data_IF_933071023598
#
_entry.id   IF_933071023598
#
_cell.length_a   1.000
_cell.length_b   1.000
_cell.length_c   1.000
_cell.angle_alpha   90.00
_cell.angle_beta   90.00
_cell.angle_gamma   90.00
#
_symmetry.space_group_name_H-M   'P 1'
#
loop_
_entity.id
_entity.type
_entity.pdbx_description
1 polymer ?
#
# COMPACT_ATOMS: atom_id res chain seq x y z
N UNK A 1 -18.02 -10.69 13.26
CA UNK A 1 -17.87 -10.91 11.53
C UNK A 1 -18.84 -11.81 11.27
N UNK A 2 -19.56 -12.15 10.45
CA UNK A 2 -20.45 -13.02 10.29
C UNK A 2 -19.88 -14.27 9.75
N UNK A 3 -20.17 -15.40 10.19
CA UNK A 3 -19.50 -16.76 10.15
C UNK A 3 -19.59 -17.35 8.51
N UNK A 4 -20.45 -17.01 8.02
CA UNK A 4 -20.97 -17.17 6.77
C UNK A 4 -20.12 -16.51 5.47
N UNK A 5 -19.88 -15.46 6.35
CA UNK A 5 -18.50 -14.39 5.11
C UNK A 5 -17.45 -14.86 5.59
N UNK A 6 -16.62 -15.46 6.56
CA UNK A 6 -15.49 -15.62 6.54
C UNK A 6 -15.46 -17.20 5.96
N UNK A 7 -16.63 -17.95 6.16
CA UNK A 7 -16.77 -19.51 5.53
C UNK A 7 -16.99 -19.28 3.53
N UNK A 8 -17.37 -17.91 3.47
CA UNK A 8 -17.88 -17.96 1.84
C UNK A 8 -16.25 -17.49 1.37
N UNK A 9 -15.28 -16.46 2.10
CA UNK A 9 -14.21 -16.18 1.50
C UNK A 9 -13.15 -17.54 1.73
N UNK A 10 -13.75 -18.51 2.66
CA UNK A 10 -12.37 -19.61 2.56
C UNK A 10 -12.97 -20.83 1.68
N UNK A 11 -14.02 -20.55 0.31
CA UNK A 11 -13.91 -21.56 -0.31
C UNK A 11 -12.99 -22.11 -1.21
N UNK A 12 -12.81 -23.33 -1.86
CA UNK A 12 -11.86 -24.13 -2.07
C UNK A 12 -11.62 -23.40 -3.79
N UNK A 13 -10.34 -22.79 -3.94
CA UNK A 13 -10.31 -21.77 -5.02
C UNK A 13 -10.62 -20.09 -4.68
N UNK A 14 -10.89 -19.62 -4.02
CA UNK A 14 -11.94 -18.16 -3.06
C UNK A 14 -10.95 -17.57 -2.31
N UNK A 15 -9.90 -18.51 -1.87
CA UNK A 15 -9.10 -18.18 -0.48
C UNK A 15 -7.93 -16.93 -0.92
N UNK A 16 -6.78 -16.93 -0.04
CA UNK A 16 -5.68 -15.63 -0.42
C UNK A 16 -5.43 -15.96 -1.99
N UNK A 17 -5.60 -16.24 -2.59
CA UNK A 17 -5.04 -16.55 -4.31
C UNK A 17 -5.88 -15.90 -5.18
N UNK A 18 -7.40 -15.70 -5.23
CA UNK A 18 -8.43 -15.30 -5.89
C UNK A 18 -9.95 -15.06 -5.30
N UNK A 19 -9.32 -13.82 -4.03
CA UNK A 19 -10.13 -13.45 -3.67
C UNK A 19 -10.95 -12.38 -4.34
N UNK A 20 -12.24 -11.98 -3.68
CA UNK A 20 -13.20 -11.14 -4.00
C UNK A 20 -12.83 -9.63 -4.80
N UNK A 21 -11.10 -8.90 -3.20
CA UNK A 21 -10.69 -7.41 -3.95
C UNK A 21 -10.09 -7.87 -4.87
N UNK A 22 -9.12 -8.91 -5.09
CA UNK A 22 -8.41 -9.53 -6.39
C UNK A 22 -9.33 -9.52 -7.91
N UNK A 23 -10.54 -9.83 -7.52
CA UNK A 23 -11.56 -9.82 -8.50
C UNK A 23 -11.59 -8.82 -9.22
N UNK A 24 -11.85 -7.80 -7.92
CA UNK A 24 -12.41 -6.58 -7.79
C UNK A 24 -11.33 -5.76 -9.13
N UNK A 25 -10.39 -5.52 -8.74
CA UNK A 25 -9.13 -4.85 -8.89
C UNK A 25 -8.58 -5.36 -10.25
N UNK A 26 -8.51 -6.65 -10.81
CA UNK A 26 -8.17 -7.23 -11.70
C UNK A 26 -9.56 -6.57 -13.13
N UNK A 27 -10.21 -6.57 -12.68
CA UNK A 27 -11.71 -6.25 -13.22
C UNK A 27 -11.31 -4.77 -14.07
N UNK A 28 -10.93 -3.67 -12.93
CA UNK A 28 -10.96 -2.39 -13.36
C UNK A 28 -9.40 -2.26 -13.87
N UNK A 29 -8.59 -3.12 -13.75
CA UNK A 29 -7.02 -2.96 -14.64
C UNK A 29 -7.37 -2.63 -16.12
N UNK A 30 -8.31 -3.90 -16.90
CA UNK A 30 -8.70 -4.42 -18.05
C UNK A 30 -9.61 -2.81 -18.51
N UNK A 31 -10.39 -2.36 -17.71
CA UNK A 31 -11.04 -0.84 -19.01
C UNK A 31 -10.82 0.16 -17.66
N UNK A 32 -10.39 0.42 -16.73
CA UNK A 32 -10.28 1.51 -15.68
C UNK A 32 -10.97 1.88 -15.04
N UNK A 33 -12.53 0.92 -14.87
CA UNK A 33 -13.80 1.04 -14.45
C UNK A 33 -14.07 0.07 -14.42
N UNK A 34 -14.84 -0.59 -13.18
CA UNK A 34 -15.82 -1.99 -13.30
C UNK A 34 -17.37 -1.93 -13.34
N UNK A 35 -17.62 -2.40 -14.69
CA UNK A 35 -18.93 -2.24 -15.40
C UNK A 35 -19.97 -2.81 -14.32
N UNK A 36 -21.00 -2.52 -13.91
CA UNK A 36 -22.34 -3.28 -13.22
C UNK A 36 -22.41 -4.49 -14.01
N UNK A 37 -22.59 -4.91 -14.58
CA UNK A 37 -22.68 -6.14 -15.67
C UNK A 37 -21.53 -7.26 -14.94
N UNK A 38 -20.39 -6.89 -15.25
CA UNK A 38 -19.00 -7.55 -14.88
C UNK A 38 -18.94 -7.80 -13.30
N UNK A 39 -19.64 -6.59 -11.99
CA UNK A 39 -19.36 -7.06 -10.82
C UNK A 39 -20.68 -7.63 -10.38
N UNK A 40 -21.93 -8.09 -11.18
CA UNK A 40 -22.77 -8.44 -10.89
C UNK A 40 -22.44 -10.22 -11.11
N UNK A 41 -21.41 -10.14 -12.17
CA UNK A 41 -20.96 -11.63 -12.43
C UNK A 41 -19.75 -11.68 -11.25
N UNK A 42 -19.38 -11.03 -10.94
CA UNK A 42 -18.61 -11.55 -9.26
C UNK A 42 -19.63 -11.54 -8.14
N UNK A 43 -20.23 -10.59 -8.21
CA UNK A 43 -21.78 -11.22 -7.13
C UNK A 43 -21.94 -12.54 -6.84
N UNK A 44 -22.69 -13.25 -7.96
CA UNK A 44 -23.47 -14.34 -8.22
C UNK A 44 -22.03 -15.08 -7.67
N UNK A 45 -20.92 -15.37 -8.51
CA UNK A 45 -19.91 -15.62 -8.63
C UNK A 45 -19.00 -16.01 -6.82
N UNK A 46 -19.28 -14.96 -5.98
CA UNK A 46 -18.52 -15.12 -4.51
C UNK A 46 -19.94 -15.06 -3.67
N UNK A 47 -20.91 -15.04 -4.06
CA UNK A 47 -22.31 -15.35 -3.61
C UNK A 47 -22.57 -13.84 -2.72
N UNK A 48 -22.33 -12.92 -3.12
CA UNK A 48 -22.39 -12.07 -1.98
C UNK A 48 -23.28 -10.60 -2.63
N UNK A 49 -24.58 -10.04 -2.04
CA UNK A 49 -25.10 -9.12 -3.11
C UNK A 49 -24.88 -8.13 -4.27
N UNK A 50 -25.07 -8.11 -4.85
CA UNK A 50 -23.83 -6.84 -6.12
C UNK A 50 -24.35 -5.62 -5.35
N UNK A 51 -24.94 -5.21 -4.32
CA UNK A 51 -24.93 -3.50 -3.44
C UNK A 51 -23.45 -3.70 -2.75
N UNK A 52 -23.34 -4.98 -2.28
CA UNK A 52 -21.59 -4.93 -1.38
C UNK A 52 -20.37 -4.73 -2.29
N UNK A 53 -20.36 -5.54 -3.19
CA UNK A 53 -19.44 -5.65 -4.31
C UNK A 53 -19.57 -4.14 -4.69
N UNK A 54 -20.57 -3.76 -5.23
CA UNK A 54 -20.50 -1.88 -6.30
C UNK A 54 -19.79 -1.08 -4.80
N UNK A 55 -20.56 -1.33 -3.66
CA UNK A 55 -19.83 -0.43 -2.70
C UNK A 55 -18.61 -0.93 -2.33
N UNK A 56 -17.92 -2.06 -2.20
CA UNK A 56 -16.21 -2.05 -2.35
C UNK A 56 -15.84 -1.88 -3.36
N UNK A 57 -16.28 -1.74 -4.72
CA UNK A 57 -15.10 -1.32 -5.91
C UNK A 57 -15.49 0.08 -6.23
N UNK A 58 -16.79 1.19 -5.52
CA UNK A 58 -16.14 2.18 -5.75
C UNK A 58 -16.01 3.07 -4.57
N UNK A 59 -15.12 2.15 -3.49
CA UNK A 59 -15.09 2.87 -2.40
C UNK A 59 -13.19 3.07 -2.56
N UNK A 60 -12.65 2.13 -3.14
CA UNK A 60 -10.88 2.25 -3.71
C UNK A 60 -10.66 3.09 -5.12
N UNK A 61 -9.81 4.19 -4.96
CA UNK A 61 -9.74 5.20 -5.79
C UNK A 61 -9.08 4.44 -7.25
N UNK A 62 -8.61 3.32 -7.15
CA UNK A 62 -8.07 3.07 -8.46
C UNK A 62 -9.30 2.46 -9.07
N UNK A 63 -10.49 2.08 -8.18
CA UNK A 63 -11.63 1.46 -8.88
C UNK A 63 -13.48 1.87 -8.97
N UNK A 64 -12.67 3.34 -8.45
CA UNK A 64 -13.95 4.58 -8.56
C UNK A 64 -14.79 4.78 -9.89
N UNK A 65 -15.67 5.02 -10.47
CA UNK A 65 -15.80 5.68 -11.50
C UNK A 65 -15.12 6.93 -12.34
N UNK A 66 -14.72 7.75 -10.98
CA UNK A 66 -14.30 8.99 -11.37
C UNK A 66 -13.13 8.99 -11.76
N UNK A 67 -12.31 8.14 -11.67
CA UNK A 67 -11.17 7.46 -11.65
C UNK A 67 -11.06 6.81 -13.47
N UNK A 68 -12.03 6.85 -14.25
CA UNK A 68 -12.03 6.02 -15.55
C UNK A 68 -11.35 7.02 -16.49
N UNK A 69 -10.44 6.31 -17.33
CA UNK A 69 -9.65 6.72 -18.61
C UNK A 69 -8.66 7.57 -17.58
N UNK A 70 -8.17 8.10 -16.18
CA UNK A 70 -7.22 8.60 -15.77
C UNK A 70 -5.79 7.79 -16.08
N UNK A 71 -4.67 8.48 -16.53
CA UNK A 71 -3.50 7.78 -16.64
C UNK A 71 -2.21 8.20 -15.62
N UNK A 72 -2.46 9.08 -15.54
CA UNK A 72 -1.61 10.02 -14.29
C UNK A 72 -2.01 10.53 -13.17
N UNK A 73 -2.00 10.45 -12.16
CA UNK A 73 -2.06 11.02 -10.79
C UNK A 73 -1.39 12.25 -10.19
N UNK A 74 -1.68 13.22 -10.17
CA UNK A 74 -1.14 14.48 -9.31
C UNK A 74 -1.40 14.31 -7.82
N UNK A 75 -0.24 14.05 -6.87
CA UNK A 75 -0.79 14.08 -5.85
C UNK A 75 -1.12 15.71 -5.28
N UNK A 76 -2.21 14.82 -4.28
CA UNK A 76 -3.31 16.66 -3.32
C UNK A 76 -2.65 16.02 -2.09
N UNK A 77 -1.90 15.54 -1.43
CA UNK A 77 -1.50 15.42 -0.13
C UNK A 77 -1.03 16.91 0.55
N UNK A 78 -1.01 17.25 1.55
CA UNK A 78 -1.08 18.47 1.80
C UNK A 78 0.68 18.77 2.21
N UNK A 79 1.59 17.86 2.04
CA UNK A 79 2.70 18.39 1.91
C UNK A 79 3.24 19.20 0.43
N UNK A 80 2.33 18.56 -0.12
CA UNK A 80 2.85 18.68 -2.15
C UNK A 80 1.96 19.68 -2.05
N UNK A 81 0.81 20.07 -1.73
CA UNK A 81 -0.17 21.05 -1.78
C UNK A 81 0.71 22.47 -0.79
N UNK A 82 1.41 22.43 0.09
CA UNK A 82 2.33 23.50 0.94
C UNK A 82 3.46 23.40 0.13
N UNK A 83 4.39 23.00 -0.53
CA UNK A 83 5.22 23.11 -1.26
C UNK A 83 4.91 23.99 -2.38
N UNK A 84 4.07 24.00 -2.98
CA UNK A 84 3.29 24.67 -4.09
C UNK A 84 3.95 23.89 -5.59
N UNK A 85 3.88 22.86 -5.35
CA UNK A 85 4.72 22.44 -6.81
C UNK A 85 3.57 22.04 -7.80
N UNK A 86 2.32 21.63 -7.35
CA UNK A 86 1.55 20.49 -7.81
C UNK A 86 0.94 21.61 -9.08
N UNK A 87 1.03 22.49 -9.17
CA UNK A 87 0.46 23.69 -10.32
C UNK A 87 1.56 23.41 -11.65
N UNK A 88 2.38 23.68 -11.66
CA UNK A 88 3.37 23.65 -12.36
C UNK A 88 3.91 21.89 -13.21
N UNK A 89 3.12 21.02 -12.24
CA UNK A 89 3.77 19.98 -12.22
C UNK A 89 2.42 19.56 -13.22
N UNK A 90 1.49 19.64 -12.89
CA UNK A 90 0.26 19.48 -13.93
C UNK A 90 0.13 20.21 -15.28
N UNK A 91 0.95 21.59 -15.28
CA UNK A 91 0.74 21.93 -16.31
C UNK A 91 1.59 21.68 -17.25
N UNK A 92 3.01 21.25 -16.51
CA UNK A 92 3.99 20.44 -17.61
C UNK A 92 3.30 19.02 -18.23
N UNK A 93 2.51 18.14 -17.20
CA UNK A 93 1.76 16.83 -17.58
C UNK A 93 0.75 17.10 -18.78
N UNK A 94 0.20 18.29 -18.78
CA UNK A 94 -0.88 18.54 -19.80
C UNK A 94 -0.29 18.39 -21.34
N UNK A 95 0.91 18.76 -21.87
CA UNK A 95 1.69 18.69 -22.11
C UNK A 95 1.97 17.30 -23.18
N UNK A 96 1.96 16.60 -22.34
CA UNK A 96 2.15 14.89 -22.52
C UNK A 96 0.77 14.15 -22.44
N UNK A 97 -0.31 14.74 -21.36
CA UNK A 97 -1.60 14.18 -21.42
C UNK A 97 -2.37 14.69 -21.84
N UNK A 98 -3.84 14.25 -21.99
CA UNK A 98 -5.38 15.45 -22.21
C UNK A 98 -5.81 15.71 -20.80
N UNK A 99 -6.56 16.77 -20.32
CA UNK A 99 -6.51 17.05 -19.01
C UNK A 99 -7.41 16.39 -18.61
N UNK A 100 -8.42 15.02 -19.30
CA UNK A 100 -8.94 14.63 -18.67
C UNK A 100 -8.39 12.82 -18.35
N UNK A 101 -7.08 13.00 -18.69
CA UNK A 101 -6.56 11.84 -18.24
C UNK A 101 -5.60 12.14 -17.56
N UNK A 102 -5.78 13.70 -16.56
CA UNK A 102 -4.78 13.87 -15.57
C UNK A 102 -5.92 13.48 -13.97
N UNK A 103 -6.08 13.17 -13.40
CA UNK A 103 -6.67 12.58 -11.76
C UNK A 103 -5.80 13.28 -10.99
N UNK A 104 -5.97 13.12 -9.59
CA UNK A 104 -5.70 13.42 -8.46
C UNK A 104 -5.28 11.81 -7.24
N UNK A 105 -4.63 11.97 -6.50
CA UNK A 105 -4.42 11.07 -5.69
C UNK A 105 -3.76 11.35 -4.61
N UNK A 106 -4.47 10.87 -3.33
CA UNK A 106 -4.06 11.33 -1.85
C UNK A 106 -2.64 10.46 -1.60
N UNK A 107 -1.58 11.60 -1.22
CA UNK A 107 -0.14 11.37 -0.66
C UNK A 107 0.19 9.93 -1.53
N UNK A 108 1.85 10.31 -1.95
CA UNK A 108 2.42 9.14 -3.59
C UNK A 108 3.64 8.72 -1.84
N UNK A 109 3.44 8.98 -0.52
CA UNK A 109 4.97 8.13 -0.07
C UNK A 109 6.00 9.41 -0.58
N UNK A 110 5.99 10.06 -1.70
CA UNK A 110 7.18 11.46 -2.01
C UNK A 110 7.12 13.06 -1.26
N UNK A 111 6.72 12.79 -0.12
CA UNK A 111 6.41 14.11 0.30
C UNK A 111 8.14 14.71 0.69
N UNK A 112 8.96 13.58 0.72
CA UNK A 112 10.12 14.46 0.73
C UNK A 112 11.19 15.35 -0.42
N UNK A 113 10.51 15.25 -1.40
CA UNK A 113 10.86 15.94 -2.72
C UNK A 113 9.80 17.00 -3.52
N UNK A 114 8.21 16.40 -3.04
CA UNK A 114 7.41 17.04 -3.79
C UNK A 114 7.18 16.89 -5.54
N UNK A 115 6.39 17.49 -5.85
CA UNK A 115 6.11 17.29 -7.29
C UNK A 115 5.85 15.70 -7.47
N UNK A 116 5.01 15.55 -6.49
CA UNK A 116 4.74 13.88 -6.88
C UNK A 116 3.52 13.75 -7.47
N UNK A 117 3.57 13.01 -8.50
CA UNK A 117 2.76 11.76 -9.52
C UNK A 117 3.04 10.22 -9.53
N UNK A 118 1.86 9.73 -9.82
CA UNK A 118 1.79 8.32 -10.31
C UNK A 118 1.38 8.52 -11.32
N UNK A 119 2.41 6.88 -12.15
CA UNK A 119 1.87 6.64 -13.36
C UNK A 119 2.47 5.35 -14.02
N UNK A 120 1.48 4.26 -14.56
CA UNK A 120 2.16 2.93 -14.76
C UNK A 120 2.21 2.38 -13.45
N UNK A 121 1.48 2.42 -12.17
CA UNK A 121 1.75 1.53 -11.29
C UNK A 121 2.74 2.14 -10.30
N UNK A 122 3.90 2.86 -10.68
CA UNK A 122 5.05 3.48 -10.08
C UNK A 122 4.51 5.13 -9.86
N UNK A 123 5.35 5.56 -8.43
CA UNK A 123 5.00 7.14 -7.76
C UNK A 123 6.40 7.63 -8.38
N UNK A 124 6.32 8.58 -8.94
CA UNK A 124 7.55 9.87 -9.08
C UNK A 124 7.44 10.82 -8.65
N UNK A 125 8.88 11.71 -8.35
CA UNK A 125 8.96 13.21 -8.10
C UNK A 125 9.69 13.65 -9.44
N UNK A 126 9.08 15.23 -9.99
CA UNK A 126 9.41 15.87 -11.20
C UNK A 126 10.07 17.01 -10.58
N UNK A 127 11.53 17.53 -10.70
CA UNK A 127 11.85 19.13 -10.42
C UNK A 127 12.01 19.56 -11.38
N UNK A 128 12.33 19.40 -12.72
CA UNK A 128 11.93 20.23 -14.15
C UNK A 128 10.87 19.44 -14.87
N UNK A 129 11.15 20.19 -15.82
CA UNK A 129 10.31 19.59 -17.16
C UNK A 129 10.60 18.31 -17.72
N UNK A 130 12.02 18.28 -17.84
CA UNK A 130 12.81 17.38 -18.91
C UNK A 130 12.40 16.08 -18.22
N UNK A 131 12.67 16.03 -16.47
CA UNK A 131 12.35 14.52 -15.70
C UNK A 131 10.78 14.26 -16.30
N UNK A 132 10.00 14.36 -16.74
CA UNK A 132 8.51 14.07 -16.83
C UNK A 132 8.32 13.64 -18.05
N UNK A 133 9.39 14.43 -18.78
CA UNK A 133 9.41 13.64 -20.76
C UNK A 133 10.02 12.57 -20.72
N UNK A 134 11.20 12.61 -19.62
CA UNK A 134 11.99 11.14 -20.08
C UNK A 134 10.75 10.21 -19.21
N UNK A 135 10.45 10.46 -17.92
CA UNK A 135 9.49 9.05 -16.88
C UNK A 135 8.34 8.63 -18.38
N UNK A 136 7.68 9.82 -18.78
CA UNK A 136 6.41 9.28 -19.49
C UNK A 136 7.03 8.33 -20.61
N UNK A 137 8.50 8.54 -21.42
CA UNK A 137 9.02 8.16 -22.41
C UNK A 137 9.52 6.80 -21.70
N UNK A 138 9.76 6.19 -20.80
CA UNK A 138 10.06 5.26 -19.71
C UNK A 138 11.66 5.00 -19.53
N UNK A 139 12.32 6.60 -20.03
CA UNK A 139 14.29 6.53 -20.36
C UNK A 139 14.82 6.85 -19.02
N UNK A 140 13.68 7.35 -18.00
CA UNK A 140 14.17 7.16 -16.59
C UNK A 140 13.62 6.13 -15.31
N UNK A 141 14.24 5.68 -15.01
CA UNK A 141 14.27 3.93 -14.48
C UNK A 141 13.90 4.20 -13.27
N UNK A 142 14.63 5.14 -12.50
CA UNK A 142 14.76 4.83 -10.91
C UNK A 142 13.79 5.59 -9.89
N UNK A 143 12.96 5.08 -10.19
CA UNK A 143 11.64 5.50 -8.80
C UNK A 143 12.00 4.94 -7.89
N UNK A 144 13.46 5.22 -7.47
CA UNK A 144 13.84 4.63 -6.27
C UNK A 144 13.89 6.28 -5.04
N UNK A 145 13.76 6.10 -3.92
CA UNK A 145 13.82 7.37 -3.18
C UNK A 145 14.90 7.23 -2.66
N UNK A 146 15.77 8.79 -2.66
CA UNK A 146 17.32 8.97 -2.36
C UNK A 146 16.86 9.65 -1.01
N UNK A 147 17.10 9.52 0.08
CA UNK A 147 16.83 10.48 1.52
C UNK A 147 18.31 10.38 1.64
N UNK A 148 18.74 11.68 2.26
CA UNK A 148 20.04 12.22 3.14
C UNK A 148 19.57 12.11 4.70
N UNK A 149 20.08 10.53 5.13
CA UNK A 149 19.85 10.19 6.17
C UNK A 149 20.91 10.31 6.67
N UNK A 150 20.95 11.08 8.18
CA UNK A 150 21.97 11.08 9.24
C UNK A 150 21.50 10.85 10.58
N UNK A 151 22.84 10.10 10.80
CA UNK A 151 22.60 9.68 12.60
C UNK A 151 23.56 10.39 13.81
N UNK A 152 23.33 10.71 14.88
CA UNK A 152 24.07 11.33 15.80
C UNK A 152 24.39 9.78 16.86
N UNK A 153 25.15 9.33 16.64
CA UNK A 153 25.67 8.20 17.42
C UNK A 153 25.61 6.91 16.44
N UNK A 154 25.25 5.70 16.95
CA UNK A 154 25.26 4.74 16.45
C UNK A 154 24.01 4.06 15.84
N UNK A 155 23.96 4.40 14.46
CA UNK A 155 22.65 4.05 13.97
C UNK A 155 22.11 2.60 14.35
N UNK A 156 20.61 2.55 14.49
CA UNK A 156 19.89 1.46 14.53
C UNK A 156 19.01 1.31 13.42
N UNK A 157 17.89 2.66 13.53
CA UNK A 157 16.98 2.20 12.52
C UNK A 157 17.29 2.53 11.52
N UNK A 158 18.36 3.51 11.17
CA UNK A 158 18.92 4.39 9.83
C UNK A 158 20.15 3.37 9.39
N UNK A 159 20.57 1.81 9.94
CA UNK A 159 21.44 1.12 9.90
C UNK A 159 21.16 0.23 8.90
N UNK A 160 22.12 0.19 7.57
CA UNK A 160 21.67 -0.68 6.75
C UNK A 160 21.05 -2.13 6.96
N UNK A 161 20.44 -2.49 5.72
CA UNK A 161 19.11 -3.04 5.89
C UNK A 161 20.03 -4.86 5.87
N UNK A 162 19.77 -5.49 7.04
CA UNK A 162 20.69 -6.66 6.70
C UNK A 162 20.61 -7.81 6.02
N UNK A 163 21.73 -8.45 5.12
CA UNK A 163 21.46 -9.16 4.26
C UNK A 163 20.20 -10.33 4.02
N UNK A 164 19.09 -11.05 3.13
CA UNK A 164 18.65 -11.94 3.56
C UNK A 164 19.18 -12.84 3.92
N UNK A 165 20.25 -13.32 3.90
CA UNK A 165 20.67 -14.31 4.61
C UNK A 165 20.75 -14.49 5.80
N UNK A 166 21.59 -13.49 6.64
CA UNK A 166 21.39 -13.09 8.15
C UNK A 166 20.25 -13.08 9.05
N UNK A 167 18.94 -12.19 7.95
CA UNK A 167 17.76 -12.51 8.45
C UNK A 167 17.20 -13.82 8.54
N UNK A 168 17.75 -14.94 7.52
CA UNK A 168 17.34 -16.41 7.77
C UNK A 168 18.00 -16.89 9.28
N UNK A 169 19.27 -16.87 8.97
CA UNK A 169 19.55 -17.51 10.10
C UNK A 169 19.47 -17.18 11.33
N UNK A 170 19.02 -15.90 11.86
CA UNK A 170 18.39 -15.21 13.15
C UNK A 170 16.97 -15.41 13.09
N UNK A 171 15.99 -15.98 12.08
CA UNK A 171 15.10 -16.59 12.27
C UNK A 171 14.84 -17.93 12.42
N UNK A 172 16.02 -18.60 11.80
CA UNK A 172 16.44 -20.18 12.00
C UNK A 172 16.53 -19.93 13.52
N UNK A 173 17.25 -19.39 14.01
CA UNK A 173 17.56 -19.89 15.42
C UNK A 173 16.51 -19.05 16.29
N UNK A 174 15.48 -18.49 16.22
CA UNK A 174 14.44 -17.92 16.47
C UNK A 174 13.40 -19.15 16.75
N UNK A 175 13.16 -20.06 15.25
CA UNK A 175 12.45 -21.16 15.22
C UNK A 175 12.41 -22.94 16.27
N UNK A 176 14.19 -22.11 16.54
CA UNK A 176 14.40 -23.58 17.54
C UNK A 176 14.13 -22.99 19.19
N UNK A 177 14.03 -21.94 19.43
CA UNK A 177 13.38 -21.70 20.89
C UNK A 177 11.84 -21.40 20.80
N UNK A 178 11.35 -22.14 22.03
CA UNK A 178 9.99 -21.86 22.52
C UNK A 178 9.12 -20.75 22.44
N UNK A 179 8.20 -20.75 22.46
CA UNK A 179 7.76 -19.51 21.63
C UNK A 179 7.54 -18.27 23.11
N UNK A 180 7.24 -18.97 24.17
CA UNK A 180 7.54 -18.28 25.31
C UNK A 180 8.42 -17.47 25.72
N UNK A 181 10.06 -18.05 25.26
CA UNK A 181 11.33 -17.49 25.72
C UNK A 181 11.22 -16.29 24.62
N UNK A 182 10.49 -16.58 23.14
CA UNK A 182 10.51 -15.28 22.01
C UNK A 182 9.39 -14.12 22.79
N UNK A 183 8.64 -14.37 23.54
CA UNK A 183 7.37 -13.50 23.82
C UNK A 183 8.10 -12.93 24.91
N UNK A 184 9.04 -13.48 26.23
CA UNK A 184 9.75 -12.75 27.22
C UNK A 184 10.78 -11.76 26.81
N UNK A 185 11.68 -12.31 25.40
CA UNK A 185 12.27 -11.64 25.00
C UNK A 185 11.64 -10.04 24.36
N UNK A 186 10.64 -10.48 23.82
CA UNK A 186 9.73 -9.10 23.03
C UNK A 186 9.25 -7.88 24.29
N UNK A 187 8.64 -8.86 25.62
CA UNK A 187 8.30 -8.07 26.78
C UNK A 187 9.71 -6.88 26.83
N UNK A 188 10.87 -8.00 27.40
CA UNK A 188 12.04 -6.77 28.11
C UNK A 188 12.76 -5.96 26.87
N UNK A 189 12.46 -6.37 25.78
CA UNK A 189 13.22 -5.11 24.83
C UNK A 189 12.37 -4.09 24.38
N UNK A 190 10.46 -4.42 25.25
CA UNK A 190 10.03 -2.92 24.87
C UNK A 190 9.74 -2.59 23.97
N UNK A 191 9.30 -3.75 22.69
CA UNK A 191 9.36 -2.86 21.49
C UNK A 191 7.70 -2.25 21.14
N UNK A 192 7.43 -1.06 20.81
CA UNK A 192 6.56 -0.41 20.80
C UNK A 192 6.04 -0.71 19.22
N UNK A 193 4.86 -0.79 18.12
CA UNK A 193 4.55 -0.86 17.26
C UNK A 193 4.60 1.21 16.16
N UNK A 194 5.11 0.91 15.53
CA UNK A 194 5.60 1.99 14.56
C UNK A 194 4.70 2.61 13.74
N UNK A 195 3.41 2.13 13.15
CA UNK A 195 2.39 2.72 12.63
C UNK A 195 1.35 3.78 13.47
N UNK A 196 2.30 4.49 14.54
CA UNK A 196 1.42 6.19 15.33
C UNK A 196 0.85 5.42 16.92
N UNK A 197 0.36 4.32 16.31
CA UNK A 197 -0.62 4.03 17.90
C UNK A 197 0.35 3.70 19.17
N UNK A 198 2.13 3.40 18.53
CA UNK A 198 2.69 2.64 19.89
C UNK A 198 2.52 1.90 21.03
N UNK A 199 1.20 0.95 20.27
CA UNK A 199 1.12 -0.14 21.22
C UNK A 199 2.33 -1.60 21.57
N UNK A 200 2.82 -1.71 22.54
CA UNK A 200 3.88 -3.01 22.74
C UNK A 200 3.31 -4.15 21.82
N UNK A 201 4.27 -4.71 21.22
CA UNK A 201 3.89 -5.60 19.95
C UNK A 201 3.50 -6.94 20.88
N UNK A 202 4.21 -7.31 22.43
CA UNK A 202 4.43 -8.12 22.79
C UNK A 202 3.27 -8.56 23.83
N UNK A 203 2.58 -7.57 23.73
CA UNK A 203 1.16 -8.04 24.46
C UNK A 203 -0.18 -8.02 23.50
N UNK A 204 -0.04 -7.66 22.19
CA UNK A 204 -0.86 -7.79 21.04
C UNK A 204 -0.67 -9.09 20.27
N UNK A 205 0.57 -9.59 20.62
CA UNK A 205 1.07 -11.08 20.49
C UNK A 205 0.58 -11.76 21.71
N UNK A 206 0.61 -11.97 22.73
CA UNK A 206 0.22 -12.81 23.56
C UNK A 206 -1.04 -12.64 23.56
N UNK A 207 -1.97 -11.53 23.88
CA UNK A 207 -3.51 -11.58 23.51
C UNK A 207 -4.07 -12.39 22.53
N UNK A 208 -3.48 -12.16 21.33
CA UNK A 208 -3.21 -13.18 19.91
C UNK A 208 -3.63 -14.73 20.43
N UNK A 209 -2.41 -15.16 20.73
CA UNK A 209 -1.77 -16.60 21.20
C UNK A 209 -2.75 -17.20 22.39
N UNK A 210 -3.25 -16.44 23.55
CA UNK A 210 -4.21 -16.71 24.04
C UNK A 210 -5.68 -17.02 23.53
N UNK A 211 -6.06 -16.64 22.32
CA UNK A 211 -7.42 -16.39 21.86
C UNK A 211 -7.55 -17.65 20.73
N UNK A 212 -8.87 -18.34 21.60
CA UNK A 212 -9.42 -19.46 21.06
C UNK A 212 -9.94 -19.08 19.43
N UNK A 213 -9.54 -20.30 18.70
CA UNK A 213 -9.64 -20.07 16.96
C UNK A 213 -8.11 -20.13 16.35
N UNK A 214 -8.64 -20.83 15.49
CA UNK A 214 -7.43 -21.75 14.66
C UNK A 214 -8.10 -21.38 12.85
N UNK A 215 -7.31 -20.84 11.84
CA UNK A 215 -5.77 -20.56 12.14
C UNK A 215 -5.54 -18.98 12.25
N UNK A 216 -4.21 -18.51 12.73
CA UNK A 216 -4.18 -17.11 13.13
C UNK A 216 -3.40 -16.88 11.91
N UNK A 217 -3.27 -15.64 11.93
CA UNK A 217 -3.03 -14.56 10.54
C UNK A 217 -1.93 -13.42 11.36
N UNK A 218 -0.91 -13.11 10.82
CA UNK A 218 -0.17 -11.94 10.97
C UNK A 218 -0.21 -11.34 9.35
N UNK A 219 -0.16 -10.09 9.97
CA UNK A 219 -0.38 -8.92 8.47
C UNK A 219 0.87 -7.62 8.37
N UNK A 220 1.21 -7.75 7.75
CA UNK A 220 2.37 -6.63 7.31
C UNK A 220 1.59 -5.39 6.72
N UNK A 221 1.15 -4.48 7.61
CA UNK A 221 0.74 -3.25 7.12
C UNK A 221 1.82 -2.38 6.80
N UNK A 222 1.70 -2.31 5.08
CA UNK A 222 2.96 -1.66 4.44
C UNK A 222 1.48 -0.74 3.47
N UNK A 223 1.08 -0.28 3.89
CA UNK A 223 -0.15 1.36 3.48
C UNK A 223 0.22 1.93 4.16
N UNK A 224 0.71 2.76 3.60
CA UNK A 224 1.76 3.98 4.39
C UNK A 224 0.80 5.54 3.80
N UNK A 225 -0.37 5.14 4.44
CA UNK A 225 -1.36 6.15 3.68
C UNK A 225 -1.56 8.07 4.14
N UNK A 226 -0.81 7.42 5.92
CA UNK A 226 -0.57 9.14 6.57
C UNK A 226 0.12 10.38 5.56
N UNK A 227 -0.77 11.52 5.52
CA UNK A 227 0.23 12.62 4.72
C UNK A 227 1.91 12.93 5.37
N UNK A 228 2.76 12.52 4.81
CA UNK A 228 4.09 13.08 5.18
C UNK A 228 4.71 11.85 6.11
N UNK A 229 4.34 10.77 6.13
CA UNK A 229 5.07 9.12 6.44
C UNK A 229 5.50 8.60 4.94
N UNK A 230 6.31 8.76 5.22
CA UNK A 230 7.61 8.19 4.15
C UNK A 230 8.50 7.46 4.55
N UNK A 231 8.97 6.08 4.87
CA UNK A 231 10.08 5.10 6.21
C UNK A 231 10.20 4.07 5.27
#
# INVERSE_FOLDING_TARGET
MSKNLTALAGRKGKGLTNNLFERIANLADESGVTNKDALREIADEFLIGTANVYGAATFYDFTRPENQGKKVYVCNGSACLLAGTQDALRNTLQQHFPPEAIGEMCCLGRCHENSAFHLNGQNYSAKQPEDIAAIVQGTQHDGMDHYHVAALGTPILTAPFPELNECREVLGRMLQSPPENLLATLKTAAVRGRGGAGFPIAFKLEACRKAPGEPRFIVCNADEGDPGAFS
#
